data_IF_542255158081
#
_entry.id   IF_542255158081
#
_cell.length_a   1.000
_cell.length_b   1.000
_cell.length_c   1.000
_cell.angle_alpha   90.00
_cell.angle_beta   90.00
_cell.angle_gamma   90.00
#
_symmetry.space_group_name_H-M   'P 1'
#
loop_
_entity.id
_entity.type
_entity.pdbx_description
1 polymer ?
#
# COMPACT_ATOMS: atom_id res chain seq x y z
N UNK A 1 -7.63 -1.74 23.27
CA UNK A 1 -8.07 -2.67 21.65
C UNK A 1 -7.73 -3.94 22.54
N UNK A 2 -8.41 -5.60 23.10
CA UNK A 2 -7.97 -6.57 24.05
C UNK A 2 -6.63 -6.88 23.28
N UNK A 3 -5.89 -6.68 21.73
CA UNK A 3 -4.36 -7.09 21.65
C UNK A 3 -3.63 -5.68 21.22
N UNK A 4 -3.89 -4.86 21.95
CA UNK A 4 -3.31 -3.62 21.30
C UNK A 4 -1.74 -3.92 21.96
N UNK A 5 -1.30 -4.69 22.69
CA UNK A 5 0.59 -5.00 23.06
C UNK A 5 0.85 -5.37 22.02
N UNK A 6 0.11 -6.55 21.14
CA UNK A 6 0.99 -7.08 20.40
C UNK A 6 0.96 -6.24 18.88
N UNK A 7 0.07 -6.04 18.86
CA UNK A 7 -0.23 -4.58 17.65
C UNK A 7 0.69 -3.52 17.97
N UNK A 8 0.82 -2.70 19.24
CA UNK A 8 1.69 -1.56 19.45
C UNK A 8 3.14 -2.25 18.78
N UNK A 9 3.66 -2.93 19.61
CA UNK A 9 5.30 -4.10 19.15
C UNK A 9 5.42 -4.09 17.72
N UNK A 10 4.67 -4.99 17.07
CA UNK A 10 4.37 -5.28 15.57
C UNK A 10 4.56 -4.07 14.49
N UNK A 11 3.94 -2.76 15.02
CA UNK A 11 3.73 -1.32 14.35
C UNK A 11 5.36 -1.02 14.48
N UNK A 12 6.07 -0.70 15.96
CA UNK A 12 7.04 -0.44 15.86
C UNK A 12 8.00 -1.12 14.82
N UNK A 13 7.90 -2.29 14.73
CA UNK A 13 9.11 -3.66 14.53
C UNK A 13 9.00 -2.92 13.01
N UNK A 14 7.71 -2.82 12.43
CA UNK A 14 7.56 -2.23 10.75
C UNK A 14 7.81 -0.86 10.67
N UNK A 15 7.64 0.10 11.54
CA UNK A 15 8.67 1.17 11.30
C UNK A 15 9.80 1.46 11.42
N UNK A 16 10.29 -0.06 12.07
CA UNK A 16 12.31 0.74 12.25
C UNK A 16 12.23 -0.36 11.37
N UNK A 17 11.82 -1.08 10.32
CA UNK A 17 12.29 -2.37 9.46
C UNK A 17 11.97 -1.29 8.09
N UNK A 18 11.59 -0.42 8.18
CA UNK A 18 11.85 1.11 6.96
C UNK A 18 10.10 0.76 6.44
N UNK A 19 9.64 -0.10 6.49
CA UNK A 19 8.02 0.13 5.83
C UNK A 19 7.15 1.13 5.25
N UNK A 20 7.13 1.23 4.28
CA UNK A 20 6.53 2.77 3.62
C UNK A 20 5.16 2.92 3.85
N UNK A 21 4.52 1.58 3.75
CA UNK A 21 2.92 1.83 4.55
C UNK A 21 2.20 0.66 4.35
N UNK A 22 1.00 1.12 5.07
CA UNK A 22 0.26 0.16 5.34
C UNK A 22 -0.87 0.06 3.98
N UNK A 23 -1.55 -1.57 3.82
CA UNK A 23 -2.48 -1.88 3.11
C UNK A 23 -2.48 -3.67 2.91
N UNK A 24 -3.67 -3.92 2.38
CA UNK A 24 -4.48 -5.19 2.70
C UNK A 24 -4.59 -5.76 2.04
N UNK A 25 -4.16 -5.79 0.89
CA UNK A 25 -4.80 -6.73 -0.62
C UNK A 25 -3.24 -7.40 -0.62
N UNK A 26 -2.30 -6.90 -0.77
CA UNK A 26 -1.09 -7.26 -2.07
C UNK A 26 -0.19 -8.45 -1.41
N UNK A 27 -0.06 -8.41 -0.58
CA UNK A 27 0.54 -9.65 0.58
C UNK A 27 -0.13 -11.23 0.01
N UNK A 28 -1.25 -10.87 -0.04
CA UNK A 28 -2.12 -12.17 -0.67
C UNK A 28 -1.81 -12.31 -2.31
N UNK A 29 -1.72 -11.21 -2.80
CA UNK A 29 -1.63 -11.51 -4.16
C UNK A 29 -0.20 -11.46 -4.55
N UNK A 30 0.74 -11.34 -3.77
CA UNK A 30 2.18 -11.87 -4.15
C UNK A 30 2.43 -12.88 -3.74
N UNK A 31 2.01 -13.76 -3.07
CA UNK A 31 1.99 -15.12 -2.21
C UNK A 31 1.69 -16.06 -3.23
N UNK A 32 0.48 -15.74 -3.31
CA UNK A 32 -0.89 -16.39 -4.40
C UNK A 32 -0.25 -16.49 -5.83
N UNK A 33 -0.04 -15.37 -6.37
CA UNK A 33 0.80 -15.05 -7.55
C UNK A 33 2.42 -15.74 -7.90
N UNK A 34 3.11 -15.95 -6.67
CA UNK A 34 4.20 -16.54 -6.98
C UNK A 34 4.39 -18.29 -7.01
N UNK A 35 3.19 -18.77 -6.07
CA UNK A 35 2.56 -19.96 -5.89
C UNK A 35 2.14 -20.22 -7.43
N UNK A 36 1.58 -19.53 -7.85
CA UNK A 36 0.77 -20.08 -9.48
C UNK A 36 1.87 -19.47 -10.49
N UNK A 37 3.03 -19.29 -10.30
CA UNK A 37 3.82 -18.48 -11.08
C UNK A 37 3.65 -17.57 -12.15
N UNK A 38 2.54 -16.55 -11.80
CA UNK A 38 2.11 -15.54 -12.29
C UNK A 38 2.96 -13.91 -11.50
N UNK A 39 3.51 -13.49 -12.91
CA UNK A 39 3.66 -12.00 -12.88
C UNK A 39 2.75 -11.13 -11.90
N UNK A 40 3.03 -10.14 -10.20
CA UNK A 40 2.37 -9.65 -9.29
C UNK A 40 3.20 -8.63 -9.35
N UNK A 41 2.21 -7.29 -9.24
CA UNK A 41 3.02 -5.81 -8.81
C UNK A 41 1.65 -5.55 -8.28
N UNK A 42 2.14 -4.01 -7.73
CA UNK A 42 1.05 -3.38 -6.81
C UNK A 42 1.55 -1.89 -7.35
N UNK A 43 0.50 -1.17 -7.56
CA UNK A 43 0.86 0.83 -7.53
C UNK A 43 -0.03 1.15 -6.16
N UNK A 44 0.37 1.98 -5.29
CA UNK A 44 -0.64 2.30 -3.71
C UNK A 44 -0.61 3.94 -4.17
N UNK A 45 -1.70 4.57 -3.57
CA UNK A 45 -1.41 5.83 -3.46
C UNK A 45 -1.42 6.01 -1.56
N UNK A 46 -0.45 7.15 -1.65
CA UNK A 46 -0.85 7.51 0.15
C UNK A 46 -1.02 8.24 0.26
N UNK A 47 -2.52 8.02 1.17
CA UNK A 47 -3.71 9.03 1.14
C UNK A 47 -3.14 9.40 2.36
N UNK A 48 -2.39 9.93 3.70
CA UNK A 48 -1.96 9.96 4.66
C UNK A 48 -0.84 9.41 5.33
N UNK A 49 -0.37 10.03 6.71
CA UNK A 49 0.75 9.32 7.48
C UNK A 49 0.20 9.80 8.91
N UNK A 50 -0.49 8.76 9.65
CA UNK A 50 -1.00 8.82 11.18
C UNK A 50 -0.06 9.19 11.75
N UNK A 51 1.44 8.93 11.37
CA UNK A 51 2.41 9.60 12.82
C UNK A 51 2.35 10.70 12.82
N UNK A 52 2.48 11.33 11.28
CA UNK A 52 2.04 12.71 11.02
C UNK A 52 0.95 13.74 11.20
N UNK A 53 -0.26 12.91 11.36
CA UNK A 53 -1.21 13.59 11.85
C UNK A 53 -2.16 13.97 10.61
N UNK A 54 -1.17 13.89 8.98
CA UNK A 54 -1.72 14.21 8.21
C UNK A 54 -2.46 13.50 6.97
N UNK A 55 -3.25 14.01 6.32
CA UNK A 55 -3.96 13.79 4.95
C UNK A 55 -4.41 14.34 4.06
N UNK A 56 -3.93 13.62 2.64
CA UNK A 56 -4.91 14.29 1.42
C UNK A 56 -6.27 14.87 1.03
N UNK A 57 -6.44 16.14 0.95
CA UNK A 57 -7.65 16.34 0.61
C UNK A 57 -8.18 15.97 -0.47
N UNK A 58 -9.50 15.90 -0.25
CA UNK A 58 -10.63 15.05 -1.21
C UNK A 58 -9.97 15.28 -2.49
N UNK A 59 -9.77 16.64 -3.26
CA UNK A 59 -9.62 17.12 -4.10
C UNK A 59 -8.12 16.47 -4.80
N UNK A 60 -7.09 16.49 -4.11
CA UNK A 60 -5.76 15.93 -4.04
C UNK A 60 -5.61 14.48 -4.36
N UNK A 61 -6.52 13.63 -3.35
CA UNK A 61 -6.34 12.51 -3.68
C UNK A 61 -7.06 11.47 -4.69
N UNK A 62 -8.02 12.74 -5.13
CA UNK A 62 -8.91 12.29 -6.57
C UNK A 62 -7.85 11.70 -7.96
N UNK A 63 -7.50 13.39 -7.67
CA UNK A 63 -6.24 13.21 -8.81
C UNK A 63 -4.82 12.59 -9.01
N UNK A 64 -4.33 12.30 -7.66
CA UNK A 64 -3.62 10.86 -6.97
C UNK A 64 -3.92 9.71 -7.29
N UNK A 65 -5.31 9.50 -7.18
CA UNK A 65 -6.12 8.00 -7.59
C UNK A 65 -5.97 8.30 -9.49
N UNK A 66 -6.23 9.34 -9.82
CA UNK A 66 -6.01 9.06 -11.67
C UNK A 66 -5.34 9.24 -12.20
N UNK A 67 -4.03 9.69 -11.45
CA UNK A 67 -2.57 9.53 -11.83
C UNK A 67 -2.25 8.23 -11.81
N UNK A 68 -2.35 7.40 -10.51
CA UNK A 68 -1.87 6.39 -10.32
C UNK A 68 -2.89 5.10 -11.61
N UNK A 69 -4.01 5.46 -11.78
CA UNK A 69 -4.42 4.63 -12.75
C UNK A 69 -3.95 4.86 -14.22
N UNK A 70 -3.34 5.95 -14.74
CA UNK A 70 -2.91 6.37 -15.93
C UNK A 70 -1.74 5.41 -15.67
N UNK A 71 -1.41 5.44 -14.60
CA UNK A 71 0.35 4.95 -14.71
C UNK A 71 0.08 3.54 -14.99
N UNK A 72 -0.35 3.10 -14.22
CA UNK A 72 -0.79 1.56 -14.31
C UNK A 72 -1.29 0.99 -15.51
N UNK A 73 -2.36 1.42 -16.34
CA UNK A 73 -3.03 1.55 -17.37
C UNK A 73 -1.46 1.50 -19.07
N UNK A 74 -0.83 2.73 -18.66
CA UNK A 74 0.17 2.54 -19.38
C UNK A 74 1.14 1.77 -19.43
N UNK A 75 1.60 1.12 -18.16
CA UNK A 75 2.36 0.13 -18.18
C UNK A 75 2.29 -1.22 -18.18
N UNK A 76 0.55 -1.54 -18.12
CA UNK A 76 -0.01 -2.79 -18.67
C UNK A 76 -0.10 -2.94 -20.39
N UNK A 77 0.03 -1.87 -20.98
CA UNK A 77 0.01 -2.43 -22.25
C UNK A 77 1.65 -2.17 -22.77
N UNK A 78 2.82 -2.12 -22.25
CA UNK A 78 3.83 -2.19 -22.21
C UNK A 78 4.45 -3.81 -21.84
N UNK A 79 3.64 -4.44 -22.06
CA UNK A 79 4.13 -6.26 -21.29
C UNK A 79 3.95 -7.08 -22.19
#
# INVERSE_FOLDING_TARGET
MPVSYELNQKWEAWVKGGVLCSEMEVSTLFVVGSYRKLRTGALLVVYGDQNRNESLNKETYLNSVKNATKIILESSLNV
#
